data_IF_256007355889
#
_entry.id   IF_256007355889
#
_cell.length_a   1.000
_cell.length_b   1.000
_cell.length_c   1.000
_cell.angle_alpha   90.00
_cell.angle_beta   90.00
_cell.angle_gamma   90.00
#
_symmetry.space_group_name_H-M   'P 1'
#
loop_
_entity.id
_entity.type
_entity.pdbx_description
1 polymer ?
#
# COMPACT_ATOMS: atom_id res chain seq x y z
N UNK A 1 -2.20 -26.24 -2.25
CA UNK A 1 -0.74 -26.19 -1.69
C UNK A 1 -0.49 -24.70 -2.97
N UNK A 2 -0.35 -25.23 -3.94
CA UNK A 2 0.33 -23.88 -5.16
C UNK A 2 -0.41 -22.29 -5.10
N UNK A 3 -1.95 -22.75 -5.24
CA UNK A 3 -2.98 -21.61 -4.82
C UNK A 3 -2.91 -20.80 -3.47
N UNK A 4 -2.38 -21.34 -2.53
CA UNK A 4 -1.95 -20.58 -1.16
C UNK A 4 -0.43 -20.11 -1.43
N UNK A 5 0.62 -20.87 -1.76
CA UNK A 5 1.77 -20.04 -2.50
C UNK A 5 1.43 -19.08 -2.99
N UNK A 6 0.76 -19.02 -4.31
CA UNK A 6 0.41 -17.68 -5.20
C UNK A 6 -0.40 -17.28 -4.11
N UNK A 7 -1.18 -16.85 -3.64
CA UNK A 7 -2.10 -15.80 -2.52
C UNK A 7 -1.36 -15.45 -2.07
N UNK A 8 -0.11 -15.58 -0.83
CA UNK A 8 1.20 -15.51 -0.21
C UNK A 8 2.08 -14.76 -0.88
N UNK A 9 2.53 -14.72 -2.02
CA UNK A 9 3.16 -14.30 -2.79
C UNK A 9 2.68 -12.98 -3.19
N UNK A 10 1.70 -12.96 -3.76
CA UNK A 10 0.78 -11.90 -4.16
C UNK A 10 0.39 -10.94 -2.83
N UNK A 11 0.23 -11.21 -1.95
CA UNK A 11 0.15 -10.54 -0.98
C UNK A 11 2.03 -9.88 -0.14
N UNK A 12 2.38 -10.76 -0.81
CA UNK A 12 3.90 -10.35 -0.16
C UNK A 12 4.40 -9.33 -1.54
N UNK A 13 4.28 -9.46 -2.40
CA UNK A 13 4.93 -8.83 -3.78
C UNK A 13 4.25 -7.27 -3.93
N UNK A 14 2.83 -7.63 -3.39
CA UNK A 14 1.94 -6.33 -3.98
C UNK A 14 2.08 -5.33 -2.43
N UNK A 15 1.95 -6.08 -1.29
CA UNK A 15 2.66 -4.82 -0.26
C UNK A 15 4.47 -4.40 -0.12
N UNK A 16 5.30 -5.18 -0.83
CA UNK A 16 6.70 -4.88 -0.83
C UNK A 16 6.66 -3.84 -1.97
N UNK A 17 6.13 -3.33 -3.01
CA UNK A 17 6.07 -1.91 -4.03
C UNK A 17 6.01 -1.01 -3.18
N UNK A 18 6.92 0.32 -3.32
CA UNK A 18 7.41 1.27 -2.25
C UNK A 18 6.02 2.01 -2.10
N UNK A 19 5.56 2.54 -1.53
CA UNK A 19 4.29 3.40 -1.24
C UNK A 19 4.18 3.80 -0.14
N UNK A 20 3.23 4.80 0.17
CA UNK A 20 2.53 5.34 1.33
C UNK A 20 3.29 4.63 2.55
N UNK A 21 2.70 3.52 2.48
CA UNK A 21 2.86 2.56 3.58
C UNK A 21 4.08 1.74 3.97
N UNK A 22 4.88 1.96 3.03
CA UNK A 22 6.35 1.41 3.12
C UNK A 22 7.26 2.65 3.55
N UNK A 23 6.65 3.89 2.66
CA UNK A 23 7.61 4.83 3.48
C UNK A 23 7.03 5.31 4.75
N UNK A 24 5.86 5.53 5.35
CA UNK A 24 5.25 5.54 6.86
C UNK A 24 6.03 4.66 7.43
N UNK A 25 6.31 3.79 7.29
CA UNK A 25 6.44 2.34 8.35
C UNK A 25 8.02 2.71 8.16
N UNK A 26 8.82 2.87 7.27
CA UNK A 26 10.07 3.31 6.96
C UNK A 26 10.45 4.60 7.86
N UNK A 27 9.88 5.32 8.04
CA UNK A 27 10.23 6.98 8.18
C UNK A 27 9.89 6.63 10.03
N UNK A 28 9.03 5.87 10.34
CA UNK A 28 8.21 5.37 11.82
C UNK A 28 9.62 4.67 12.43
N UNK A 29 10.01 4.02 11.81
CA UNK A 29 11.40 3.03 12.41
C UNK A 29 12.46 3.47 12.67
N UNK A 30 12.94 4.71 11.20
CA UNK A 30 13.98 5.45 11.49
C UNK A 30 13.75 6.55 12.56
N UNK A 31 12.92 7.52 12.64
CA UNK A 31 12.31 8.61 13.36
C UNK A 31 12.19 7.96 15.36
N UNK A 32 11.77 6.61 15.48
CA UNK A 32 11.19 6.48 16.52
C UNK A 32 11.03 5.18 17.28
N UNK A 33 12.50 3.86 16.56
CA UNK A 33 12.70 2.54 16.66
C UNK A 33 11.79 1.86 16.19
N UNK A 34 12.29 0.77 16.28
CA UNK A 34 11.88 -0.80 15.62
C UNK A 34 9.98 -0.94 16.09
N UNK A 35 10.04 -1.05 17.46
CA UNK A 35 8.56 -0.78 18.24
C UNK A 35 7.68 0.20 17.34
N UNK A 36 8.07 1.28 17.73
CA UNK A 36 6.98 2.19 16.90
C UNK A 36 6.82 2.04 15.39
N UNK A 37 7.65 0.96 14.46
CA UNK A 37 7.57 0.61 13.08
C UNK A 37 6.00 -0.67 13.36
N UNK A 38 6.52 -0.90 13.96
CA UNK A 38 5.67 -2.50 14.27
C UNK A 38 4.85 -1.83 14.47
N UNK A 39 4.31 -1.13 15.45
CA UNK A 39 3.06 -0.56 16.11
C UNK A 39 2.37 0.51 14.60
N UNK A 40 3.15 1.01 13.63
CA UNK A 40 2.50 1.77 12.50
C UNK A 40 1.91 0.62 11.31
N UNK A 41 3.14 -0.53 11.63
CA UNK A 41 3.04 -1.57 10.28
C UNK A 41 1.59 -2.58 10.78
N UNK A 42 1.39 -2.42 12.32
CA UNK A 42 0.25 -3.10 12.52
C UNK A 42 -0.95 -2.34 12.10
N UNK A 43 -0.90 -0.77 12.33
CA UNK A 43 -1.89 -0.11 11.62
C UNK A 43 -2.62 -0.09 10.27
N UNK A 44 -1.30 -0.43 9.46
CA UNK A 44 -1.40 -1.01 7.83
C UNK A 44 -2.04 -1.83 7.59
N UNK A 45 -1.76 -3.00 8.31
CA UNK A 45 -2.42 -4.39 8.61
C UNK A 45 -3.03 -4.28 9.10
N UNK A 46 -4.20 -3.83 10.16
CA UNK A 46 -5.87 -4.05 10.70
C UNK A 46 -6.61 -3.01 9.21
N UNK A 47 -5.73 -1.80 8.44
CA UNK A 47 -6.73 -1.22 7.37
C UNK A 47 -6.25 -2.44 6.03
N UNK A 48 -5.53 -3.26 5.76
CA UNK A 48 -5.63 -4.03 5.04
C UNK A 48 -6.51 -5.63 5.41
N UNK A 49 -6.99 -5.76 6.05
CA UNK A 49 -7.96 -7.00 6.85
C UNK A 49 -9.46 -6.18 6.36
N UNK A 50 -9.06 -4.72 6.67
CA UNK A 50 -10.75 -4.37 6.07
C UNK A 50 -10.85 -4.25 4.41
N UNK A 51 -9.92 -4.30 3.85
CA UNK A 51 -10.21 -4.34 2.43
C UNK A 51 -10.38 -5.48 2.43
N UNK A 52 -8.90 -6.53 2.50
CA UNK A 52 -9.24 -8.10 2.27
C UNK A 52 -10.93 -8.44 2.67
N UNK A 53 -11.24 -8.47 3.65
CA UNK A 53 -12.54 -9.02 4.13
C UNK A 53 -13.84 -7.88 2.94
N UNK A 54 -13.66 -6.74 2.91
CA UNK A 54 -14.79 -5.92 1.85
C UNK A 54 -14.78 -6.84 0.37
N UNK A 55 -13.22 -6.99 -0.06
CA UNK A 55 -13.09 -7.49 -1.52
C UNK A 55 -13.62 -8.93 -1.56
N UNK A 56 -13.36 -9.73 -0.10
CA UNK A 56 -14.11 -11.07 -0.45
C UNK A 56 -15.14 -10.87 -0.13
N UNK A 57 -16.08 -10.20 0.14
CA UNK A 57 -17.67 -9.94 0.68
C UNK A 57 -18.13 -9.82 -0.88
N UNK A 58 -17.33 -9.54 -1.77
CA UNK A 58 -18.22 -9.34 -3.28
C UNK A 58 -17.70 -7.52 -3.83
N UNK A 59 -17.97 -6.79 -2.64
CA UNK A 59 -17.66 -5.69 -2.77
C UNK A 59 -16.66 -4.68 -3.89
N UNK A 60 -15.79 -6.20 -4.48
CA UNK A 60 -14.48 -5.83 -5.19
C UNK A 60 -15.41 -6.33 -6.43
N UNK A 61 -16.11 -6.70 -6.86
CA UNK A 61 -17.52 -6.93 -8.06
C UNK A 61 -17.69 -5.94 -8.29
N UNK A 62 -17.96 -4.58 -7.72
CA UNK A 62 -18.42 -2.90 -8.52
C UNK A 62 -17.24 -2.58 -8.65
N UNK A 63 -16.26 -2.80 -8.45
CA UNK A 63 -14.89 -2.93 -9.11
C UNK A 63 -14.50 -3.00 -10.34
N UNK A 64 -15.20 -3.96 -10.98
CA UNK A 64 -15.37 -4.22 -12.44
C UNK A 64 -16.68 -3.73 -13.00
N UNK A 65 -17.42 -2.72 -12.64
CA UNK A 65 -18.51 -2.21 -13.74
C UNK A 65 -17.69 -0.99 -14.02
N UNK A 66 -17.79 -0.70 -15.05
CA UNK A 66 -17.41 0.62 -15.72
C UNK A 66 -17.86 1.67 -15.56
N UNK A 67 -18.69 1.81 -14.56
CA UNK A 67 -19.09 3.02 -13.75
C UNK A 67 -18.89 3.81 -12.85
N UNK A 68 -18.01 2.45 -12.02
CA UNK A 68 -16.97 2.08 -10.62
C UNK A 68 -15.39 3.14 -11.36
N UNK A 69 -15.07 2.04 -12.43
CA UNK A 69 -13.84 2.33 -13.09
C UNK A 69 -13.42 3.49 -13.56
N UNK A 70 -14.58 4.42 -14.27
CA UNK A 70 -14.15 5.25 -14.97
C UNK A 70 -14.00 6.72 -13.49
N UNK A 71 -14.54 6.96 -12.81
CA UNK A 71 -14.11 7.72 -11.51
C UNK A 71 -12.90 7.61 -10.67
N UNK A 72 -12.86 5.90 -10.32
CA UNK A 72 -11.69 5.62 -9.51
C UNK A 72 -10.34 6.20 -10.36
N UNK A 73 -10.40 5.46 -11.73
CA UNK A 73 -9.63 5.62 -12.64
C UNK A 73 -9.42 7.48 -12.67
N UNK A 74 -10.13 7.90 -12.93
CA UNK A 74 -9.99 9.48 -12.96
C UNK A 74 -9.26 9.97 -11.54
N UNK A 75 -10.33 9.66 -10.75
CA UNK A 75 -9.65 10.37 -9.37
C UNK A 75 -8.60 10.17 -8.50
N UNK A 76 -8.36 8.48 -9.00
CA UNK A 76 -7.35 7.47 -8.56
C UNK A 76 -5.60 7.90 -8.91
N UNK A 77 -5.82 8.03 -10.58
CA UNK A 77 -4.86 8.52 -10.69
C UNK A 77 -4.43 9.78 -11.10
N UNK A 78 -5.21 10.83 -10.50
CA UNK A 78 -4.50 12.08 -10.00
C UNK A 78 -4.27 12.63 -9.07
N UNK A 79 -4.67 11.35 -7.78
CA UNK A 79 -4.06 11.43 -6.52
C UNK A 79 -2.67 10.60 -7.09
N UNK A 80 -2.36 9.62 -7.20
CA UNK A 80 -1.29 8.71 -7.36
C UNK A 80 -0.36 10.40 -8.38
N UNK A 81 -0.99 10.21 -9.24
CA UNK A 81 -0.03 11.89 -9.91
C UNK A 81 0.94 12.53 -8.71
N UNK A 82 -0.29 13.16 -8.22
CA UNK A 82 0.00 14.03 -6.66
C UNK A 82 1.25 13.24 -5.74
N UNK A 83 0.90 12.23 -5.42
CA UNK A 83 1.68 11.60 -4.50
C UNK A 83 2.79 11.19 -5.09
N UNK A 84 3.18 10.94 -6.65
CA UNK A 84 4.48 10.99 -7.30
C UNK A 84 5.41 12.12 -7.01
N UNK A 85 4.48 13.37 -7.24
CA UNK A 85 4.95 15.02 -7.39
C UNK A 85 5.49 15.04 -6.54
N UNK A 86 4.47 14.48 -5.15
CA UNK A 86 5.43 15.11 -3.54
C UNK A 86 6.13 14.35 -3.18
N UNK A 87 6.67 13.09 -3.33
CA UNK A 87 7.31 12.14 -3.42
C UNK A 87 8.92 12.65 -3.93
N UNK A 88 8.89 12.65 -5.57
CA UNK A 88 9.91 13.38 -5.56
C UNK A 88 10.64 14.12 -5.34
N UNK A 89 10.03 15.34 -5.20
CA UNK A 89 10.43 16.20 -4.22
C UNK A 89 11.03 16.46 -2.51
N UNK A 90 10.52 15.17 -1.98
CA UNK A 90 10.85 15.16 -0.71
C UNK A 90 11.97 14.55 -0.23
N UNK A 91 12.98 15.39 0.42
CA UNK A 91 13.75 15.23 1.05
C UNK A 91 13.81 14.55 2.34
N UNK A 92 14.03 13.41 2.69
CA UNK A 92 13.87 13.20 3.84
C UNK A 92 15.09 13.59 5.05
N UNK A 93 14.33 14.63 6.35
CA UNK A 93 14.87 15.15 6.92
C UNK A 93 15.30 13.70 7.86
N UNK A 94 16.53 13.85 7.86
CA UNK A 94 17.18 12.92 9.53
C UNK A 94 16.94 13.75 10.35
N UNK A 95 16.00 14.82 10.79
CA UNK A 95 16.18 15.46 11.73
C UNK A 95 16.14 14.38 13.35
N UNK A 96 17.40 14.54 14.05
CA UNK A 96 17.26 14.07 15.15
C UNK A 96 16.25 14.50 16.51
N UNK A 97 15.19 14.59 15.95
CA UNK A 97 14.31 14.81 16.88
C UNK A 97 13.79 13.90 17.63
N UNK A 98 14.31 12.74 18.04
CA UNK A 98 13.46 11.62 18.96
C UNK A 98 12.74 12.36 19.53
N UNK A 99 11.21 12.30 18.85
CA UNK A 99 10.22 12.37 19.67
C UNK A 99 9.41 10.88 20.25
N UNK A 100 10.01 10.79 21.46
CA UNK A 100 9.88 9.22 22.05
C UNK A 100 8.57 9.06 22.80
N UNK A 101 7.92 9.93 22.90
CA UNK A 101 6.57 10.23 23.00
C UNK A 101 5.16 10.40 21.99
N UNK A 102 5.37 9.96 20.94
CA UNK A 102 4.39 9.39 20.04
C UNK A 102 3.25 8.64 20.95
N UNK A 103 2.08 8.61 21.16
CA UNK A 103 1.14 7.82 21.90
C UNK A 103 1.30 6.79 20.86
N UNK A 104 1.24 5.51 21.51
CA UNK A 104 1.37 4.55 20.45
C UNK A 104 -0.08 3.77 19.66
N UNK A 105 -1.22 4.18 20.58
CA UNK A 105 -2.40 4.68 19.36
C UNK A 105 -2.36 5.55 18.23
N UNK A 106 -1.82 6.68 18.50
CA UNK A 106 -1.17 7.27 17.27
C UNK A 106 -0.78 7.12 16.57
N UNK A 107 0.24 6.84 16.59
CA UNK A 107 0.80 5.86 15.44
C UNK A 107 -0.04 4.53 14.70
N UNK A 108 -0.34 3.85 15.72
CA UNK A 108 -0.85 2.52 15.10
C UNK A 108 -2.36 3.37 14.20
N UNK A 109 -2.99 4.43 14.56
CA UNK A 109 -4.05 5.17 14.23
C UNK A 109 -3.75 5.90 12.44
N UNK A 110 -2.52 6.14 12.62
CA UNK A 110 -1.97 7.23 12.20
C UNK A 110 -1.87 5.93 10.28
N UNK A 111 -1.27 5.29 10.77
CA UNK A 111 -0.56 4.02 9.61
C UNK A 111 -2.40 3.23 9.26
N UNK A 112 -2.80 2.88 10.15
CA UNK A 112 -4.54 2.78 9.47
C UNK A 112 -5.00 3.77 8.66
N UNK A 113 -5.04 5.33 8.90
CA UNK A 113 -5.29 6.30 7.95
C UNK A 113 -4.37 6.23 6.65
N UNK A 114 -3.32 6.01 6.90
CA UNK A 114 -2.06 5.76 5.54
C UNK A 114 -2.64 4.44 4.62
N UNK A 115 -3.34 3.81 5.06
CA UNK A 115 -3.22 2.65 4.44
C UNK A 115 -4.78 2.74 3.46
N UNK A 116 -5.64 3.34 4.47
CA UNK A 116 -7.38 3.59 4.00
C UNK A 116 -7.13 4.59 2.91
N UNK A 117 -6.24 5.31 3.06
CA UNK A 117 -6.65 6.95 1.66
C UNK A 117 -5.56 6.30 1.20
N UNK A 118 -4.57 5.43 0.75
CA UNK A 118 -3.75 4.90 -0.44
C UNK A 118 -4.27 4.14 -1.37
N UNK A 119 -4.42 4.96 -2.73
CA UNK A 119 -4.87 4.59 -3.67
C UNK A 119 -4.72 3.27 -4.37
N UNK A 120 -3.38 3.13 -4.01
CA UNK A 120 -2.37 1.49 -4.67
C UNK A 120 -3.10 1.00 -3.91
N UNK A 121 -3.61 0.81 -2.45
CA UNK A 121 -4.13 -0.40 -1.74
C UNK A 121 -5.21 -0.47 -2.28
N UNK A 122 -6.56 0.36 -2.75
CA UNK A 122 -7.82 0.78 -2.95
C UNK A 122 -8.08 -0.30 -4.52
N UNK A 123 -6.89 0.24 -5.16
CA UNK A 123 -6.74 -0.75 -6.68
C UNK A 123 -6.27 -1.81 -6.23
N UNK A 124 -5.22 -2.72 -5.49
CA UNK A 124 -4.89 -3.74 -5.36
C UNK A 124 -5.76 -4.61 -5.12
N UNK A 125 -6.43 -4.06 -4.04
CA UNK A 125 -7.48 -5.18 -3.54
C UNK A 125 -8.79 -5.36 -4.29
N UNK A 126 -9.47 -3.74 -4.65
CA UNK A 126 -10.70 -3.65 -5.48
C UNK A 126 -10.57 -4.36 -6.84
N UNK A 127 -9.07 -4.42 -7.76
CA UNK A 127 -8.80 -4.90 -9.02
C UNK A 127 -8.34 -6.05 -9.19
N UNK A 128 -7.56 -5.96 -8.69
CA UNK A 128 -6.25 -7.34 -8.79
C UNK A 128 -7.01 -8.35 -7.72
N UNK A 129 -6.88 -7.89 -6.61
CA UNK A 129 -7.40 -9.55 -5.72
C UNK A 129 -8.49 -9.47 -5.96
N UNK A 130 -9.89 -8.67 -5.69
CA UNK A 130 -11.02 -9.28 -5.85
C UNK A 130 -11.80 -10.50 -6.55
N UNK A 131 -10.84 -10.64 -7.88
CA UNK A 131 -10.93 -12.20 -8.78
C UNK A 131 -10.47 -13.37 -8.17
N UNK A 132 -9.73 -13.06 -7.39
CA UNK A 132 -8.99 -14.50 -6.67
C UNK A 132 -9.53 -14.96 -5.58
N UNK A 133 -10.38 -13.64 -4.88
CA UNK A 133 -10.86 -13.92 -3.57
C UNK A 133 -12.65 -14.72 -3.91
N UNK A 134 -13.71 -14.75 -5.06
CA UNK A 134 -14.57 -15.10 -5.62
C UNK A 134 -14.35 -16.93 -5.18
N UNK A 135 -13.80 -17.84 -5.51
CA UNK A 135 -13.58 -18.56 -5.39
C UNK A 135 -13.13 -19.65 -4.04
N UNK A 136 -13.72 -20.03 -3.38
CA UNK A 136 -12.47 -20.82 -2.48
C UNK A 136 -12.97 -20.71 -0.89
N UNK A 137 -11.86 -20.92 0.08
CA UNK A 137 -12.15 -20.52 1.26
C UNK A 137 -11.07 -19.37 1.80
N UNK A 138 -12.50 -18.44 1.76
CA UNK A 138 -12.40 -16.69 1.66
C UNK A 138 -11.70 -16.77 3.40
N UNK A 139 -12.00 -17.73 4.38
CA UNK A 139 -11.19 -17.38 5.70
C UNK A 139 -9.54 -17.62 5.44
N UNK A 140 -9.20 -18.36 4.83
CA UNK A 140 -8.13 -19.29 4.40
C UNK A 140 -7.11 -18.35 3.47
N UNK A 141 -7.89 -17.65 2.28
CA UNK A 141 -7.01 -16.95 1.41
C UNK A 141 -6.76 -15.56 2.46
N UNK A 142 -8.07 -14.89 2.92
CA UNK A 142 -7.57 -13.53 4.51
C UNK A 142 -6.39 -14.07 4.70
N UNK A 143 -6.21 -15.16 5.46
CA UNK A 143 -5.18 -15.45 6.32
C UNK A 143 -4.12 -15.32 5.63
N UNK A 144 -3.62 -16.33 4.39
CA UNK A 144 -2.42 -16.40 3.48
C UNK A 144 -2.19 -14.89 3.38
N UNK A 145 -3.26 -14.39 2.41
CA UNK A 145 -2.66 -13.09 1.64
C UNK A 145 -2.26 -11.97 3.51
N UNK A 146 -3.21 -12.21 4.02
CA UNK A 146 -2.28 -11.23 5.73
C UNK A 146 -1.15 -11.54 6.08
N UNK A 147 -0.73 -13.02 5.80
CA UNK A 147 0.80 -13.48 6.57
C UNK A 147 1.57 -13.09 4.93
N UNK A 148 1.43 -12.75 3.83
CA UNK A 148 1.87 -11.87 2.75
C UNK A 148 2.61 -10.54 3.24
N UNK A 149 1.52 -10.12 3.60
CA UNK A 149 1.64 -8.48 4.08
C UNK A 149 1.99 -8.49 5.26
N UNK A 150 2.16 -9.23 6.22
CA UNK A 150 2.88 -9.54 7.79
C UNK A 150 3.91 -9.28 7.56
N UNK A 151 4.45 -10.32 6.35
CA UNK A 151 5.72 -10.69 6.51
C UNK A 151 6.62 -9.64 5.95
N UNK A 152 6.02 -8.40 5.20
CA UNK A 152 6.90 -7.11 4.15
C UNK A 152 6.87 -6.10 5.02
N UNK A 153 5.43 -6.05 5.86
CA UNK A 153 5.65 -4.77 6.32
C UNK A 153 6.38 -4.79 7.72
N UNK A 154 6.38 -6.05 8.63
CA UNK A 154 6.91 -6.29 9.68
C UNK A 154 8.80 -6.24 9.35
N UNK A 155 8.97 -6.73 8.51
CA UNK A 155 10.38 -7.29 8.05
C UNK A 155 10.79 -5.79 7.22
N UNK A 156 10.05 -5.04 6.50
CA UNK A 156 10.38 -3.85 6.34
C UNK A 156 11.24 -3.32 7.30
N UNK A 157 9.78 -3.07 8.89
CA UNK A 157 10.66 -2.08 9.75
C UNK A 157 11.94 -3.25 10.35
N UNK A 158 12.14 -4.44 10.68
CA UNK A 158 12.67 -4.87 10.81
C UNK A 158 14.18 -4.77 10.37
N UNK A 159 14.27 -4.73 8.85
CA UNK A 159 15.52 -4.44 7.93
C UNK A 159 15.94 -2.79 8.26
N UNK A 160 14.73 -1.67 8.31
CA UNK A 160 15.52 -0.69 8.39
C UNK A 160 16.09 -0.42 9.42
N UNK A 161 15.72 -0.67 10.88
CA UNK A 161 15.74 -0.97 11.77
C UNK A 161 17.55 -1.79 12.20
N UNK A 162 17.81 -2.64 11.22
CA UNK A 162 19.33 -3.00 11.36
C UNK A 162 20.48 -2.31 10.90
N UNK A 163 19.29 -1.61 9.37
CA UNK A 163 20.50 -1.17 8.34
C UNK A 163 20.23 0.22 8.52
N UNK A 164 19.79 1.33 9.23
CA UNK A 164 19.58 2.36 9.71
C UNK A 164 20.88 3.26 8.85
N UNK A 165 22.11 2.64 8.67
CA UNK A 165 23.33 3.43 8.02
C UNK A 165 22.92 3.26 7.11
N UNK A 166 22.34 2.21 6.32
CA UNK A 166 22.22 2.24 4.40
C UNK A 166 21.28 3.46 4.18
N UNK A 167 19.85 4.30 4.50
CA UNK A 167 19.18 4.98 4.66
C UNK A 167 19.85 5.80 4.92
N UNK A 168 20.79 6.26 3.76
CA UNK A 168 21.49 7.87 3.81
C UNK A 168 20.57 8.72 3.22
N UNK A 169 20.61 9.99 3.08
CA UNK A 169 19.65 11.24 2.43
C UNK A 169 19.81 10.73 0.92
N UNK A 170 20.72 10.26 0.64
CA UNK A 170 20.99 9.91 -1.41
C UNK A 170 20.47 8.87 -1.66
N UNK A 171 20.37 8.07 -0.95
CA UNK A 171 19.70 6.47 -1.05
C UNK A 171 18.15 6.52 -0.94
N UNK A 172 18.05 7.46 0.06
CA UNK A 172 16.38 7.66 0.41
C UNK A 172 15.99 8.85 -0.55
N UNK A 173 16.53 9.30 -1.72
CA UNK A 173 16.29 10.15 -2.75
C UNK A 173 15.82 9.08 -3.55
N UNK A 174 16.82 8.46 -4.10
CA UNK A 174 16.80 7.07 -5.27
C UNK A 174 15.32 6.89 -4.79
N UNK A 175 15.27 5.71 -3.78
CA UNK A 175 14.11 5.09 -2.91
C UNK A 175 12.42 5.79 -3.49
N UNK A 176 12.58 7.17 -3.07
CA UNK A 176 11.34 8.32 -3.37
C UNK A 176 11.12 8.86 -5.28
N UNK A 177 12.59 8.70 -6.11
CA UNK A 177 12.43 8.89 -7.45
C UNK A 177 11.77 7.77 -8.07
N UNK A 178 12.25 6.34 -7.19
CA UNK A 178 11.83 4.76 -7.81
C UNK A 178 10.58 4.78 -7.54
N UNK A 179 10.35 5.18 -6.95
CA UNK A 179 8.14 4.95 -6.01
C UNK A 179 7.70 6.58 -6.95
N UNK A 180 8.28 7.31 -7.10
CA UNK A 180 7.49 8.67 -7.96
C UNK A 180 7.02 7.63 -9.14
N UNK A 181 8.00 7.26 -10.16
CA UNK A 181 7.93 6.83 -11.38
C UNK A 181 7.17 5.43 -11.41
N UNK A 182 7.14 4.27 -10.25
CA UNK A 182 6.42 3.66 -10.49
C UNK A 182 4.60 4.01 -9.42
N UNK A 183 4.40 5.02 -9.11
CA UNK A 183 2.95 5.88 -9.29
C UNK A 183 2.85 6.31 -10.40
N UNK A 184 3.78 6.78 -11.40
CA UNK A 184 3.29 7.76 -12.37
C UNK A 184 2.87 6.81 -13.21
N UNK A 185 3.54 5.19 -13.64
CA UNK A 185 3.12 4.31 -14.07
C UNK A 185 2.04 3.53 -13.42
N UNK A 186 1.65 4.02 -12.23
CA UNK A 186 0.15 3.23 -11.66
C UNK A 186 -0.95 4.19 -12.90
N UNK A 187 -0.50 5.48 -12.29
CA UNK A 187 -1.37 6.62 -12.69
C UNK A 187 -1.68 6.58 -14.56
N UNK A 188 -1.19 6.05 -14.87
CA UNK A 188 -0.81 6.20 -16.31
C UNK A 188 -2.13 4.85 -16.70
N UNK A 189 -2.04 3.65 -15.83
CA UNK A 189 -2.77 2.27 -15.76
C UNK A 189 -4.02 2.91 -15.79
N UNK A 190 -4.15 3.83 -14.71
CA UNK A 190 -5.93 3.45 -14.06
C UNK A 190 -6.69 4.58 -15.23
N UNK A 191 -5.78 5.96 -15.81
CA UNK A 191 -6.42 6.71 -17.13
C UNK A 191 -6.09 5.67 -17.68
N UNK A 192 -5.78 4.75 -18.25
CA UNK A 192 -6.08 3.93 -19.56
C UNK A 192 -7.29 2.78 -19.08
N UNK A 193 -7.73 2.59 -18.05
CA UNK A 193 -8.73 1.63 -17.78
C UNK A 193 -10.31 2.16 -17.79
N UNK A 194 -10.31 4.16 -16.98
CA UNK A 194 -10.48 4.82 -17.36
C UNK A 194 -11.24 5.31 -18.60
N UNK A 195 -10.44 5.49 -19.44
CA UNK A 195 -10.66 5.51 -20.73
C UNK A 195 -11.56 4.22 -21.54
N UNK A 196 -10.78 3.09 -21.26
CA UNK A 196 -11.64 2.03 -21.71
C UNK A 196 -12.98 1.74 -21.24
N UNK A 197 -13.44 1.90 -19.94
CA UNK A 197 -14.74 1.74 -19.22
C UNK A 197 -15.23 3.45 -19.71
N UNK A 198 -14.70 4.48 -20.22
CA UNK A 198 -15.16 5.31 -20.38
C UNK A 198 -16.35 5.22 -21.95
N UNK A 199 -15.36 4.78 -22.70
CA UNK A 199 -15.72 4.08 -24.10
C UNK A 199 -16.80 2.51 -24.05
N UNK A 200 -16.75 1.95 -23.15
CA UNK A 200 -17.68 0.88 -22.76
C UNK A 200 -19.25 1.69 -22.27
N UNK A 201 -18.88 2.53 -22.05
CA UNK A 201 -20.48 3.32 -21.25
C UNK A 201 -20.96 4.14 -22.59
N UNK A 202 -20.41 5.31 -23.23
CA UNK A 202 -20.52 5.72 -24.13
C UNK A 202 -20.19 5.48 -26.21
N UNK A 203 -19.78 4.41 -25.82
CA UNK A 203 -19.60 4.00 -27.41
C UNK A 203 -20.24 2.72 -28.08
#
# INVERSE_FOLDING_TARGET
>A
MLELLTLYTIGLMGSAVPGPDILYITRTTLDRGLWAGWIGASGVLFASLFYLTAAGLGLGVLGQSPYFQLPIGIFGSLYLLWIAKSIWNETIHMDNRHDRDGHKLHIFLKGMAVHLSNPKAIIFFSIILAPFLAHGNLPLQILVLTMGHTTTFFGVAFLVSRFDNFFTPHRARIINRASAVLFTFFALELIRNAWLAGVEIWG
#
